data_IF_130475285454
#
_entry.id   IF_130475285454
#
_cell.length_a   1.000
_cell.length_b   1.000
_cell.length_c   1.000
_cell.angle_alpha   90.00
_cell.angle_beta   90.00
_cell.angle_gamma   90.00
#
_symmetry.space_group_name_H-M   'P 1'
#
loop_
_entity.id
_entity.type
_entity.pdbx_description
1 polymer ?
#
# COMPACT_ATOMS: atom_id res chain seq x y z
N UNK A 1 30.48 6.38 25.84
CA UNK A 1 30.78 7.62 24.89
C UNK A 1 32.33 6.78 24.54
N UNK A 2 32.02 6.61 22.97
CA UNK A 2 31.23 6.43 22.03
C UNK A 2 31.89 5.66 21.30
N UNK A 3 31.61 4.39 20.02
CA UNK A 3 32.37 4.31 18.94
C UNK A 3 30.96 3.55 17.95
N UNK A 4 30.47 4.66 17.47
CA UNK A 4 29.39 4.66 16.22
C UNK A 4 29.93 5.65 15.35
N UNK A 5 31.08 4.62 14.10
CA UNK A 5 31.40 5.17 12.63
C UNK A 5 32.00 4.13 12.15
N UNK A 6 30.82 3.42 11.29
CA UNK A 6 31.59 2.73 10.36
C UNK A 6 30.35 2.37 9.13
N UNK A 7 29.04 3.51 9.15
CA UNK A 7 28.53 3.52 7.90
C UNK A 7 27.92 5.07 7.31
N UNK A 8 29.58 5.54 6.72
CA UNK A 8 29.10 6.78 5.87
C UNK A 8 30.08 6.39 4.73
N UNK A 9 29.94 5.93 3.39
CA UNK A 9 30.99 5.91 2.51
C UNK A 9 29.54 6.75 1.76
N UNK A 10 30.27 7.41 0.94
CA UNK A 10 29.80 8.32 0.15
C UNK A 10 28.79 7.88 -1.20
N UNK A 11 27.93 8.30 -1.47
CA UNK A 11 26.98 8.22 -2.16
C UNK A 11 27.32 8.76 -4.15
N UNK A 12 28.39 8.84 -4.37
CA UNK A 12 28.90 9.48 -5.63
C UNK A 12 29.56 8.54 -6.16
N UNK A 13 29.50 7.19 -5.67
CA UNK A 13 29.98 6.03 -6.39
C UNK A 13 29.32 4.91 -7.81
N UNK A 14 28.01 5.01 -7.17
CA UNK A 14 26.78 4.16 -7.17
C UNK A 14 25.97 4.35 -8.79
N UNK A 15 26.38 5.38 -9.03
CA UNK A 15 25.80 5.37 -10.70
C UNK A 15 26.90 7.18 -11.52
N UNK A 16 27.50 6.37 -12.34
CA UNK A 16 28.26 7.18 -13.48
C UNK A 16 27.07 7.82 -14.03
N UNK A 17 26.96 9.10 -14.05
CA UNK A 17 26.55 9.58 -14.84
C UNK A 17 27.55 9.83 -16.63
N UNK A 18 26.54 9.45 -17.45
CA UNK A 18 26.96 9.70 -18.75
C UNK A 18 26.23 10.00 -19.50
N UNK A 19 26.40 11.36 -19.56
CA UNK A 19 25.74 12.34 -20.56
C UNK A 19 26.06 11.98 -21.65
N UNK A 20 25.06 11.50 -22.70
CA UNK A 20 25.38 11.60 -24.50
C UNK A 20 23.74 11.79 -25.09
N UNK A 21 23.64 12.69 -25.59
CA UNK A 21 22.92 12.42 -27.00
C UNK A 21 21.46 13.36 -27.06
N UNK A 22 21.50 14.01 -27.29
CA UNK A 22 20.19 14.91 -27.78
C UNK A 22 19.68 15.07 -29.50
N UNK A 23 18.94 14.34 -29.58
CA UNK A 23 18.26 14.23 -30.68
C UNK A 23 17.20 12.93 -30.88
N UNK A 24 15.48 13.62 -30.91
CA UNK A 24 14.28 13.31 -31.92
C UNK A 24 13.53 13.52 -30.89
N UNK A 25 13.29 15.00 -30.35
CA UNK A 25 12.23 15.79 -30.22
C UNK A 25 11.07 15.73 -31.56
N UNK A 26 10.03 14.79 -31.50
CA UNK A 26 8.91 15.00 -32.43
C UNK A 26 7.54 15.29 -31.14
N UNK A 27 7.43 16.18 -31.73
CA UNK A 27 5.86 16.83 -31.41
C UNK A 27 4.99 16.11 -30.41
N UNK A 28 5.52 15.98 -28.87
CA UNK A 28 4.18 15.54 -27.80
C UNK A 28 4.36 17.33 -27.10
N UNK A 29 3.21 17.80 -27.04
CA UNK A 29 2.95 18.96 -26.52
C UNK A 29 3.35 18.90 -24.95
N UNK A 30 3.87 19.49 -24.19
CA UNK A 30 4.39 19.69 -22.93
C UNK A 30 3.34 18.90 -22.27
N UNK A 31 3.92 17.49 -21.79
CA UNK A 31 3.02 17.13 -20.35
C UNK A 31 3.29 17.93 -19.22
N UNK A 32 2.82 19.21 -18.65
CA UNK A 32 2.61 19.87 -17.53
C UNK A 32 4.19 20.66 -17.34
N UNK A 33 4.14 21.23 -16.57
CA UNK A 33 5.84 22.28 -15.44
C UNK A 33 5.80 21.10 -14.97
N UNK A 34 7.04 20.93 -15.42
CA UNK A 34 8.27 20.23 -14.61
C UNK A 34 7.87 20.75 -13.02
N UNK A 35 7.74 19.82 -12.05
CA UNK A 35 8.36 20.41 -10.68
C UNK A 35 6.89 20.94 -10.13
N UNK A 36 6.25 20.37 -10.85
CA UNK A 36 4.48 20.95 -9.85
C UNK A 36 3.87 19.84 -9.22
N UNK A 37 3.35 20.34 -8.25
CA UNK A 37 2.48 19.41 -7.29
C UNK A 37 1.36 19.98 -7.13
N UNK A 38 0.36 19.31 -7.66
CA UNK A 38 -1.30 19.28 -7.27
C UNK A 38 -1.85 17.96 -6.32
N UNK A 39 -2.95 18.95 -5.96
CA UNK A 39 -3.55 17.70 -4.95
C UNK A 39 -4.72 18.05 -4.70
N UNK A 40 -5.58 16.82 -4.83
CA UNK A 40 -6.90 16.64 -4.97
C UNK A 40 -7.73 15.74 -3.75
N UNK A 41 -8.46 16.10 -3.33
CA UNK A 41 -9.25 15.54 -1.45
C UNK A 41 -10.53 14.82 -2.16
N UNK A 42 -10.08 13.71 -2.04
CA UNK A 42 -11.70 13.08 -1.98
C UNK A 42 -11.52 11.69 -0.95
N UNK A 43 -10.86 12.16 -0.01
CA UNK A 43 -11.10 11.43 1.37
C UNK A 43 -12.98 11.28 1.51
N UNK A 44 -13.01 9.56 2.78
CA UNK A 44 -14.55 9.18 3.21
C UNK A 44 -14.87 10.68 3.85
N UNK A 45 -16.17 10.85 3.52
CA UNK A 45 -16.70 11.52 4.35
C UNK A 45 -16.64 11.48 6.19
N UNK A 46 -16.73 12.25 7.09
CA UNK A 46 -16.89 11.60 8.27
C UNK A 46 -18.15 11.11 8.89
N UNK A 47 -19.18 10.75 8.40
CA UNK A 47 -20.35 10.52 8.04
C UNK A 47 -20.58 8.71 7.80
N UNK A 48 -19.66 8.57 6.73
CA UNK A 48 -18.89 7.63 6.21
C UNK A 48 -18.30 6.63 6.86
N UNK A 49 -17.05 7.25 7.77
CA UNK A 49 -16.34 6.32 8.65
C UNK A 49 -17.03 6.51 9.50
N UNK A 50 -17.99 7.10 10.04
CA UNK A 50 -18.87 6.69 11.38
C UNK A 50 -19.80 5.58 10.71
N UNK A 51 -20.65 5.53 10.20
CA UNK A 51 -21.51 4.11 9.65
C UNK A 51 -21.10 3.21 9.30
N UNK A 52 -19.80 3.06 8.77
CA UNK A 52 -18.66 1.98 8.68
C UNK A 52 -18.85 1.41 10.25
N UNK A 53 -17.89 2.03 11.20
CA UNK A 53 -17.87 1.77 12.34
C UNK A 53 -18.90 1.37 13.21
N UNK A 54 -19.84 2.04 13.29
CA UNK A 54 -20.96 1.40 14.02
C UNK A 54 -21.68 0.26 13.23
N UNK A 55 -21.97 0.03 11.91
CA UNK A 55 -22.14 -1.46 11.32
C UNK A 55 -20.90 -2.43 11.82
N UNK A 56 -19.59 -2.30 11.85
CA UNK A 56 -18.32 -3.02 11.73
C UNK A 56 -18.62 -3.50 13.71
N UNK A 57 -19.53 -2.57 14.59
CA UNK A 57 -19.02 -2.99 16.28
C UNK A 57 -20.62 -3.50 16.36
N UNK A 58 -21.50 -3.11 15.62
CA UNK A 58 -22.88 -4.15 15.46
C UNK A 58 -22.96 -5.68 15.44
N UNK A 59 -21.61 -5.85 14.53
CA UNK A 59 -22.14 -7.51 14.14
C UNK A 59 -21.96 -7.97 15.22
N UNK A 60 -22.14 -9.23 15.06
CA UNK A 60 -22.37 -10.46 16.17
C UNK A 60 -20.50 -11.02 16.16
N UNK A 61 -19.86 -10.60 15.06
CA UNK A 61 -19.08 -11.32 15.16
C UNK A 61 -18.28 -9.28 14.85
N UNK A 62 -17.92 -8.85 15.53
CA UNK A 62 -16.92 -6.96 15.60
C UNK A 62 -16.05 -7.77 14.66
N UNK A 63 -15.84 -6.18 13.67
CA UNK A 63 -14.71 -5.83 12.57
C UNK A 63 -14.62 -4.58 12.33
N UNK A 64 -13.27 -4.34 12.15
CA UNK A 64 -13.08 -2.72 11.92
C UNK A 64 -12.13 -2.87 10.82
N UNK A 65 -12.35 -2.06 9.54
CA UNK A 65 -11.42 -1.52 8.48
C UNK A 65 -10.20 -1.52 8.79
N UNK A 66 -9.21 -2.10 8.15
CA UNK A 66 -7.86 -1.15 8.52
C UNK A 66 -7.64 -0.20 7.87
N UNK A 67 -8.57 0.38 7.33
CA UNK A 67 -8.20 1.90 6.41
C UNK A 67 -8.50 2.74 7.58
N UNK A 68 -8.81 2.45 8.65
CA UNK A 68 -8.71 3.23 10.27
C UNK A 68 -7.48 3.39 10.42
N UNK A 69 -6.85 2.23 10.43
CA UNK A 69 -5.09 2.47 11.01
C UNK A 69 -4.54 3.92 10.49
N UNK A 70 -5.06 3.78 9.22
CA UNK A 70 -4.07 5.69 8.47
C UNK A 70 -4.50 6.72 8.79
N UNK A 71 -4.55 7.22 10.18
CA UNK A 71 -4.48 8.71 10.32
C UNK A 71 -2.72 8.92 10.47
N UNK A 72 -2.54 10.19 10.48
CA UNK A 72 -0.89 10.78 11.11
C UNK A 72 -0.21 9.94 11.76
N UNK A 73 -0.51 9.46 12.59
CA UNK A 73 0.12 8.69 13.65
C UNK A 73 -0.15 7.41 13.36
N UNK A 74 -1.07 6.50 12.80
CA UNK A 74 -0.77 5.12 12.64
C UNK A 74 0.06 4.99 11.18
N UNK A 75 0.20 5.79 10.37
CA UNK A 75 0.86 6.41 9.15
C UNK A 75 2.57 5.89 10.01
N UNK A 76 2.95 6.74 10.67
CA UNK A 76 4.01 7.16 11.40
C UNK A 76 4.50 5.63 12.32
N UNK A 77 3.17 4.74 12.88
CA UNK A 77 3.55 3.57 13.14
C UNK A 77 3.82 2.77 12.58
N UNK A 78 3.70 2.52 11.16
CA UNK A 78 3.26 1.76 9.79
C UNK A 78 4.97 1.97 9.49
N UNK A 79 5.32 3.15 9.35
CA UNK A 79 6.62 3.16 8.43
C UNK A 79 7.67 2.65 9.79
N UNK A 80 7.08 3.18 10.81
CA UNK A 80 8.41 2.28 12.32
C UNK A 80 8.07 0.65 12.17
N UNK A 81 7.18 0.14 11.40
CA UNK A 81 6.74 -1.05 11.55
C UNK A 81 7.90 -1.80 10.60
N UNK A 82 7.89 -1.05 9.49
CA UNK A 82 8.75 -1.41 8.42
C UNK A 82 10.86 -1.18 8.25
N UNK A 83 11.21 -0.81 9.80
CA UNK A 83 12.16 -1.12 10.10
C UNK A 83 12.40 -2.12 10.87
N UNK A 84 11.19 -2.41 11.36
CA UNK A 84 11.54 -4.10 12.11
C UNK A 84 12.22 -4.93 11.91
N UNK A 85 13.51 -5.35 12.40
CA UNK A 85 13.63 -6.82 12.02
C UNK A 85 13.11 -7.57 11.93
N UNK A 86 11.73 -8.19 12.47
CA UNK A 86 10.83 -9.08 12.11
C UNK A 86 10.02 -8.99 11.01
N UNK A 87 9.73 -7.41 10.65
CA UNK A 87 9.00 -7.22 9.19
C UNK A 87 9.74 -6.76 8.18
N UNK A 88 9.96 -8.23 7.52
CA UNK A 88 10.57 -8.75 6.29
C UNK A 88 10.29 -7.80 4.88
N UNK A 89 8.58 -7.69 4.63
CA UNK A 89 8.62 -6.87 3.54
C UNK A 89 8.65 -6.50 2.97
N UNK A 90 9.03 -5.03 3.17
CA UNK A 90 9.23 -4.05 3.20
C UNK A 90 11.19 -4.11 2.83
N UNK A 91 11.68 -4.12 3.32
CA UNK A 91 13.04 -4.60 2.94
C UNK A 91 13.48 -5.67 1.91
N UNK A 92 12.44 -6.69 1.69
CA UNK A 92 12.97 -7.49 0.94
C UNK A 92 12.21 -6.70 -0.68
N UNK A 93 11.04 -6.45 -0.45
CA UNK A 93 10.54 -6.02 -1.68
C UNK A 93 11.27 -4.63 -2.48
N UNK A 94 12.41 -3.78 -1.38
CA UNK A 94 13.01 -2.54 -1.96
C UNK A 94 14.32 -3.67 -2.61
N UNK A 95 14.45 -4.31 -2.28
CA UNK A 95 15.99 -4.79 -2.43
C UNK A 95 15.51 -5.44 -3.94
N UNK A 96 14.08 -6.24 -4.57
CA UNK A 96 13.52 -6.59 -5.09
C UNK A 96 13.79 -5.65 -6.31
N UNK A 97 13.31 -4.46 -6.35
CA UNK A 97 12.88 -3.40 -6.85
C UNK A 97 14.11 -2.41 -7.29
N UNK A 98 15.47 -3.02 -6.39
CA UNK A 98 16.77 -2.32 -6.34
C UNK A 98 17.25 -3.12 -8.03
N UNK A 99 17.40 -4.47 -7.24
CA UNK A 99 17.75 -5.35 -8.39
C UNK A 99 17.03 -5.38 -9.71
N UNK A 100 15.58 -5.17 -10.32
CA UNK A 100 15.29 -5.58 -11.31
C UNK A 100 14.80 -4.24 -11.72
N UNK A 101 14.71 -3.44 -11.31
CA UNK A 101 14.25 -1.99 -11.25
C UNK A 101 14.22 -1.53 -12.64
N UNK A 102 15.31 -1.69 -13.79
CA UNK A 102 15.35 -1.60 -15.19
C UNK A 102 14.84 -2.60 -15.91
N UNK A 103 14.41 -3.68 -15.51
CA UNK A 103 13.55 -4.50 -16.81
C UNK A 103 12.30 -4.17 -16.36
N UNK A 104 11.91 -3.81 -14.57
CA UNK A 104 10.23 -3.37 -14.64
C UNK A 104 10.45 -2.12 -15.44
N UNK A 105 11.26 -0.71 -15.45
CA UNK A 105 10.82 -0.11 -16.33
C UNK A 105 11.03 0.23 -17.89
N UNK A 106 11.76 -1.43 -18.42
CA UNK A 106 11.58 -1.29 -20.31
C UNK A 106 10.29 -1.68 -20.34
N UNK A 107 9.98 -3.00 -18.98
CA UNK A 107 8.32 -3.31 -19.36
C UNK A 107 6.75 -2.45 -19.11
N UNK A 108 7.01 -1.48 -18.30
CA UNK A 108 5.98 -0.44 -17.78
C UNK A 108 6.14 0.64 -18.39
N UNK A 109 6.78 0.78 -19.64
CA UNK A 109 7.77 2.34 -20.25
C UNK A 109 7.94 3.31 -19.64
N UNK A 110 8.60 4.12 -20.61
CA UNK A 110 9.36 5.32 -20.01
C UNK A 110 8.29 6.79 -20.46
N UNK A 111 8.59 7.60 -19.73
CA UNK A 111 7.82 8.72 -20.00
C UNK A 111 5.90 9.17 -19.26
N UNK A 112 5.92 8.25 -19.43
CA UNK A 112 4.53 7.51 -18.92
C UNK A 112 3.66 8.39 -17.44
N UNK A 113 2.55 8.25 -17.33
CA UNK A 113 1.55 8.30 -15.88
C UNK A 113 1.62 7.10 -15.02
N UNK A 114 2.88 7.32 -14.16
CA UNK A 114 2.89 6.13 -13.39
C UNK A 114 1.82 6.90 -11.47
N UNK A 115 1.14 5.58 -11.69
CA UNK A 115 -0.08 5.82 -10.61
C UNK A 115 0.37 5.14 -8.88
N UNK A 116 0.51 5.23 -8.02
CA UNK A 116 0.47 4.54 -6.95
C UNK A 116 -0.51 4.25 -6.19
N UNK A 117 -0.71 3.19 -5.97
CA UNK A 117 -1.82 2.84 -5.03
C UNK A 117 -1.41 2.51 -3.86
N UNK A 118 -1.52 3.55 -2.34
CA UNK A 118 -1.10 3.14 -1.58
C UNK A 118 0.21 3.84 -1.16
N UNK A 119 0.79 5.14 -1.30
CA UNK A 119 1.67 5.62 -1.31
C UNK A 119 2.66 5.59 0.14
N UNK A 120 2.28 5.19 0.93
CA UNK A 120 2.96 5.32 2.54
C UNK A 120 4.10 4.98 2.62
N UNK A 121 5.15 4.41 1.71
CA UNK A 121 6.50 4.05 1.66
C UNK A 121 6.86 4.82 0.58
N UNK A 122 8.43 5.81 1.07
CA UNK A 122 8.54 6.89 0.13
C UNK A 122 10.03 6.29 -0.22
N UNK A 123 10.45 5.24 0.12
CA UNK A 123 11.96 4.68 -0.22
C UNK A 123 11.14 3.26 -1.55
N UNK A 124 10.39 2.74 -1.17
CA UNK A 124 9.78 1.77 -2.81
C UNK A 124 9.75 2.53 -4.05
N UNK A 125 9.03 3.92 -3.66
CA UNK A 125 8.38 4.39 -5.06
C UNK A 125 9.71 5.00 -5.51
N UNK A 126 10.65 5.80 -4.58
CA UNK A 126 11.66 6.51 -4.94
C UNK A 126 12.81 5.55 -5.81
N UNK A 127 12.66 4.23 -5.66
CA UNK A 127 13.71 3.42 -6.16
C UNK A 127 12.47 3.09 -7.57
N UNK A 128 11.69 2.90 -7.46
CA UNK A 128 10.99 2.70 -9.13
C UNK A 128 11.02 4.00 -9.89
N UNK A 129 10.96 5.12 -9.38
CA UNK A 129 11.21 6.83 -10.17
C UNK A 129 12.37 7.00 -10.59
N UNK A 130 13.35 5.91 -9.77
CA UNK A 130 14.89 6.49 -10.39
C UNK A 130 14.99 5.42 -11.75
N UNK A 131 14.32 4.26 -11.62
CA UNK A 131 14.72 3.52 -12.97
C UNK A 131 13.92 3.80 -13.94
N UNK A 132 12.16 4.23 -13.96
CA UNK A 132 10.95 4.61 -14.50
C UNK A 132 11.44 5.50 -15.31
N UNK A 133 11.53 6.71 -14.39
CA UNK A 133 11.77 8.07 -14.96
C UNK A 133 10.35 8.61 -15.61
N UNK A 134 9.01 8.54 -15.15
CA UNK A 134 7.82 8.75 -15.44
C UNK A 134 7.59 10.02 -15.62
N UNK A 135 6.91 10.97 -16.59
CA UNK A 135 6.24 12.17 -16.88
C UNK A 135 5.67 12.66 -15.37
N UNK A 136 4.58 11.59 -14.93
CA UNK A 136 3.79 12.23 -13.76
C UNK A 136 3.81 11.05 -13.39
N UNK A 137 3.63 11.15 -11.68
CA UNK A 137 3.61 10.57 -10.73
C UNK A 137 2.37 10.51 -10.23
N UNK A 138 1.61 10.05 -9.41
CA UNK A 138 0.10 10.18 -9.06
C UNK A 138 -0.25 9.24 -8.08
N UNK A 139 0.22 9.79 -7.01
CA UNK A 139 -0.02 9.18 -5.36
C UNK A 139 -1.11 8.79 -4.70
N UNK A 140 -1.73 7.76 -4.89
CA UNK A 140 -3.00 7.78 -3.73
C UNK A 140 -3.09 7.15 -2.51
N UNK A 141 -3.73 8.61 -1.70
CA UNK A 141 -3.60 7.76 -0.37
C UNK A 141 -4.50 8.29 0.73
N UNK A 142 -5.33 7.51 1.89
CA UNK A 142 -6.38 7.80 2.35
C UNK A 142 -5.62 9.11 3.40
N UNK A 143 -3.90 8.86 4.01
CA UNK A 143 -3.89 9.95 4.39
C UNK A 143 -3.37 11.26 4.41
N UNK A 144 -3.86 11.84 4.65
CA UNK A 144 -3.55 13.52 3.83
C UNK A 144 -2.45 14.23 4.02
N UNK A 145 -2.01 14.22 5.34
CA UNK A 145 -1.15 15.14 6.24
C UNK A 145 0.18 14.20 5.46
N UNK A 146 0.15 12.93 5.44
CA UNK A 146 1.63 11.93 4.93
C UNK A 146 1.83 12.00 3.99
N UNK A 147 0.68 11.63 2.85
CA UNK A 147 0.30 12.24 1.38
C UNK A 147 1.32 13.85 0.74
N UNK A 148 0.63 14.41 1.59
CA UNK A 148 1.25 15.77 1.56
C UNK A 148 3.11 15.99 1.91
N UNK A 149 3.65 15.28 3.05
CA UNK A 149 4.67 15.22 3.42
C UNK A 149 5.63 14.32 2.17
N UNK A 150 5.09 13.25 2.00
CA UNK A 150 5.87 11.91 0.58
C UNK A 150 6.17 12.96 -0.75
N UNK A 151 4.79 13.91 -0.77
CA UNK A 151 4.71 14.58 -2.41
C UNK A 151 5.75 15.84 -1.99
N UNK A 152 5.98 16.69 -1.08
CA UNK A 152 6.87 17.14 -1.23
C UNK A 152 8.50 16.77 -1.13
N UNK A 153 8.70 16.04 -0.23
CA UNK A 153 10.11 15.42 -0.23
C UNK A 153 10.34 14.61 -1.47
N UNK A 154 9.52 14.01 -2.27
CA UNK A 154 9.72 13.50 -3.86
C UNK A 154 9.68 14.51 -4.98
N UNK A 155 9.40 15.77 -4.84
CA UNK A 155 9.14 16.93 -5.50
C UNK A 155 10.82 17.43 -5.20
N UNK A 156 11.56 17.47 -4.35
CA UNK A 156 12.91 17.90 -4.13
C UNK A 156 13.59 17.17 -4.41
N UNK A 157 13.50 15.50 -4.16
CA UNK A 157 13.94 14.71 -4.78
C UNK A 157 14.22 14.33 -6.68
N UNK A 158 13.32 14.87 -7.10
CA UNK A 158 12.99 14.75 -8.36
C UNK A 158 11.92 16.39 -9.13
N UNK A 159 13.45 16.65 -9.16
CA UNK A 159 12.82 18.49 -9.84
C UNK A 159 12.14 18.34 -10.98
N UNK A 160 12.12 17.20 -11.81
CA UNK A 160 11.38 16.83 -13.62
C UNK A 160 10.24 16.39 -13.05
N UNK A 161 9.71 15.80 -11.91
CA UNK A 161 9.17 14.81 -11.85
C UNK A 161 7.38 15.73 -11.32
N UNK A 162 6.36 15.71 -12.28
CA UNK A 162 5.30 16.21 -12.02
C UNK A 162 4.17 15.73 -11.05
N UNK A 163 4.16 15.84 -10.08
CA UNK A 163 3.07 15.45 -8.58
C UNK A 163 1.93 15.32 -9.03
N UNK A 164 0.98 14.53 -8.94
CA UNK A 164 -1.12 15.12 -8.78
C UNK A 164 -1.18 13.83 -7.45
N UNK A 165 -1.10 14.52 -6.59
CA UNK A 165 -1.58 13.73 -5.08
C UNK A 165 -2.95 13.70 -5.17
N UNK A 166 -3.40 12.65 -4.92
CA UNK A 166 -4.77 12.08 -4.88
C UNK A 166 -5.04 11.45 -3.35
N UNK A 167 -5.78 12.25 -2.38
CA UNK A 167 -6.07 11.44 -1.14
C UNK A 167 -7.64 10.82 -1.32
N UNK A 168 -7.41 9.77 -1.50
CA UNK A 168 -8.84 8.66 -2.20
C UNK A 168 -8.64 7.53 -1.06
N UNK A 169 -9.94 7.14 -0.72
CA UNK A 169 -9.93 5.46 -0.24
C UNK A 169 -9.90 4.45 -1.48
N UNK A 170 -8.87 4.05 -1.72
CA UNK A 170 -9.14 3.31 -3.22
C UNK A 170 -9.68 1.36 -3.32
N UNK A 171 -9.85 1.60 -1.52
CA UNK A 171 -10.84 0.11 -1.30
C UNK A 171 -12.58 0.71 -2.07
N UNK A 172 -12.69 1.98 -2.20
CA UNK A 172 -14.00 1.87 -3.14
C UNK A 172 -13.82 2.52 -4.46
N UNK A 173 -15.04 2.91 -5.06
CA UNK A 173 -15.16 2.60 -6.64
C UNK A 173 -14.58 4.45 -6.28
N UNK A 174 -12.99 4.90 -7.03
CA UNK A 174 -12.45 5.95 -7.09
C UNK A 174 -12.44 6.23 -8.39
N UNK A 175 -12.45 7.64 -8.65
CA UNK A 175 -11.99 8.68 -9.89
C UNK A 175 -10.93 9.26 -10.09
N UNK A 176 -9.75 8.94 -10.37
CA UNK A 176 -8.61 9.56 -10.77
C UNK A 176 -8.45 10.96 -11.46
N UNK A 177 -7.78 12.48 -10.93
CA UNK A 177 -7.66 13.55 -12.12
C UNK A 177 -6.47 13.39 -13.22
N UNK A 178 -7.17 12.58 -14.26
CA UNK A 178 -6.60 12.06 -15.25
C UNK A 178 -7.02 13.25 -16.01
N UNK A 179 -5.68 12.92 -17.17
CA UNK A 179 -6.32 14.38 -18.17
C UNK A 179 -6.58 13.79 -19.25
N UNK A 180 -7.76 13.69 -20.34
CA UNK A 180 -7.86 13.18 -21.47
C UNK A 180 -6.79 13.00 -22.38
N UNK A 181 -5.33 13.80 -22.06
CA UNK A 181 -4.16 13.28 -23.19
C UNK A 181 -3.29 12.35 -22.69
N UNK A 182 -3.98 11.55 -21.25
CA UNK A 182 -3.47 10.68 -20.33
C UNK A 182 -3.51 9.64 -20.94
N UNK A 183 -2.92 8.35 -22.31
CA UNK A 183 -3.23 7.48 -22.65
C UNK A 183 -2.06 6.36 -22.34
N UNK A 184 -1.00 6.59 -21.85
CA UNK A 184 0.08 5.92 -21.58
C UNK A 184 -0.23 5.85 -20.11
N UNK A 185 -0.78 4.77 -19.19
CA UNK A 185 -0.82 4.87 -17.72
C UNK A 185 -0.42 3.50 -17.46
N UNK A 186 0.86 3.56 -16.49
CA UNK A 186 1.43 2.12 -15.73
C UNK A 186 0.89 2.44 -13.81
N UNK A 187 0.58 0.65 -13.35
CA UNK A 187 0.24 1.10 -11.65
C UNK A 187 1.34 0.48 -10.98
N UNK A 188 1.47 0.92 -9.77
CA UNK A 188 2.11 0.43 -8.93
C UNK A 188 1.72 0.37 -7.71
N UNK A 189 1.36 -0.61 -7.02
CA UNK A 189 0.91 -1.51 -6.16
C UNK A 189 1.49 -2.23 -4.85
N UNK A 190 2.49 -1.73 -4.11
CA UNK A 190 3.74 -2.32 -3.70
C UNK A 190 3.18 -2.54 -2.29
N UNK A 191 3.87 -3.21 -1.46
CA UNK A 191 4.05 -3.84 -0.33
C UNK A 191 3.14 -4.62 0.18
N UNK A 192 2.44 -5.51 -0.39
CA UNK A 192 1.54 -6.78 -0.24
C UNK A 192 0.01 -6.18 0.39
N UNK A 193 -0.09 -4.61 0.07
CA UNK A 193 -1.76 -4.25 0.13
C UNK A 193 -2.36 -4.55 -0.05
N UNK A 194 -2.54 -5.56 -1.20
CA UNK A 194 -3.76 -6.38 -1.92
C UNK A 194 -4.25 -7.58 -0.89
N UNK A 195 -3.00 -8.11 -0.59
CA UNK A 195 -3.65 -8.77 1.12
C UNK A 195 -4.53 -8.32 1.76
N UNK A 196 -4.74 -6.99 2.14
CA UNK A 196 -5.49 -6.52 3.06
C UNK A 196 -6.75 -6.67 2.82
N UNK A 197 -7.21 -7.29 1.31
CA UNK A 197 -8.82 -7.81 0.92
C UNK A 197 -8.75 -8.72 0.66
N UNK A 198 -10.01 -9.71 1.16
CA UNK A 198 -10.17 -11.03 0.66
C UNK A 198 -10.58 -11.24 -0.18
N UNK A 199 -10.19 -12.19 -1.26
CA UNK A 199 -10.14 -12.85 -2.56
C UNK A 199 -11.01 -11.60 -3.55
N UNK A 200 -12.38 -11.39 -2.98
CA UNK A 200 -13.38 -11.23 -3.81
C UNK A 200 -13.20 -9.68 -4.37
N UNK A 201 -12.75 -9.47 -3.28
CA UNK A 201 -12.58 -7.82 -2.57
C UNK A 201 -11.15 -7.36 -3.49
N UNK A 202 -10.09 -8.48 -3.78
CA UNK A 202 -9.21 -8.22 -3.99
C UNK A 202 -9.08 -8.34 -5.73
N UNK A 203 -9.87 -9.31 -6.16
CA UNK A 203 -10.36 -9.22 -7.51
C UNK A 203 -11.24 -7.98 -8.23
N UNK A 204 -12.16 -7.39 -7.42
CA UNK A 204 -12.79 -6.77 -7.46
C UNK A 204 -12.06 -5.44 -7.67
N UNK A 205 -10.69 -5.12 -6.51
CA UNK A 205 -9.87 -3.48 -6.85
C UNK A 205 -9.48 -3.56 -8.23
N UNK A 206 -8.63 -5.25 -8.80
CA UNK A 206 -8.04 -5.21 -9.88
C UNK A 206 -8.19 -5.16 -10.80
N UNK A 207 -9.71 -5.66 -11.20
CA UNK A 207 -10.55 -5.27 -11.88
C UNK A 207 -10.90 -3.93 -12.00
N UNK A 208 -10.84 -2.61 -11.11
CA UNK A 208 -10.94 -1.59 -11.39
C UNK A 208 -9.61 -0.81 -11.85
N UNK A 209 -8.34 -1.53 -11.46
CA UNK A 209 -7.46 -0.89 -11.72
C UNK A 209 -6.82 -1.68 -13.47
N UNK A 210 -7.76 -2.44 -14.12
CA UNK A 210 -7.17 -2.91 -15.64
C UNK A 210 -8.38 -2.19 -16.18
N UNK A 211 -9.60 -1.50 -15.66
CA UNK A 211 -10.09 -0.56 -15.97
C UNK A 211 -9.69 0.71 -16.04
N UNK A 212 -8.99 1.28 -15.44
CA UNK A 212 -8.67 2.39 -15.55
C UNK A 212 -7.15 2.22 -16.41
N UNK A 213 -6.44 1.25 -16.20
CA UNK A 213 -5.49 1.54 -17.34
C UNK A 213 -5.66 1.28 -18.28
N UNK A 214 -6.52 0.55 -18.68
CA UNK A 214 -6.99 0.59 -20.32
C UNK A 214 -6.50 -0.49 -20.81
N UNK A 215 -6.42 -1.51 -21.94
CA UNK A 215 -5.91 -2.37 -22.61
C UNK A 215 -4.87 -2.08 -23.30
N UNK A 216 -3.52 -3.16 -22.83
CA UNK A 216 -2.32 -3.11 -22.97
C UNK A 216 -1.33 -2.30 -21.80
N UNK A 217 -2.33 -1.79 -20.94
CA UNK A 217 -2.38 -0.88 -19.34
C UNK A 217 -1.16 -1.88 -18.58
N UNK A 218 -0.02 -1.72 -17.69
CA UNK A 218 0.35 -2.44 -17.00
C UNK A 218 0.45 -2.24 -15.49
N UNK A 219 0.40 -3.11 -14.47
CA UNK A 219 0.49 -2.72 -12.79
C UNK A 219 1.96 -3.94 -12.85
N UNK A 220 2.69 -3.24 -12.15
CA UNK A 220 3.70 -3.51 -11.44
C UNK A 220 3.11 -3.89 -9.80
N UNK A 221 3.18 -5.12 -9.18
CA UNK A 221 2.32 -5.48 -7.89
C UNK A 221 2.76 -6.33 -7.11
N UNK A 222 3.51 -5.87 -5.81
CA UNK A 222 4.26 -6.55 -4.72
C UNK A 222 3.02 -7.68 -4.15
N UNK A 223 3.86 -8.62 -3.67
CA UNK A 223 2.93 -9.69 -2.97
C UNK A 223 3.53 -10.33 -2.28
N UNK A 224 3.18 -10.77 -0.96
CA UNK A 224 3.80 -11.49 0.04
C UNK A 224 3.37 -12.97 -0.20
N UNK A 225 4.44 -13.85 -0.20
CA UNK A 225 4.33 -15.22 -0.12
C UNK A 225 4.08 -16.70 0.83
N UNK A 226 3.10 -17.75 0.98
CA UNK A 226 3.68 -18.00 1.87
C UNK A 226 4.86 -18.79 2.08
N UNK A 227 4.40 -18.99 3.38
CA UNK A 227 6.35 -19.30 3.88
C UNK A 227 6.03 -19.63 5.98
N UNK A 228 6.94 -20.34 6.26
CA UNK A 228 6.96 -20.44 7.78
C UNK A 228 6.02 -19.13 8.77
N UNK A 229 5.09 -20.04 9.30
CA UNK A 229 3.82 -19.40 9.83
C UNK A 229 4.91 -18.63 11.22
N UNK A 230 6.05 -19.55 11.52
CA UNK A 230 7.06 -18.62 12.61
C UNK A 230 7.34 -17.08 11.96
N UNK A 231 7.64 -16.99 11.28
CA UNK A 231 8.69 -15.40 10.52
C UNK A 231 6.88 -14.70 10.11
N UNK A 232 5.52 -15.11 9.68
CA UNK A 232 4.37 -13.87 9.09
C UNK A 232 3.97 -13.76 10.82
N UNK A 233 3.89 -14.99 11.61
CA UNK A 233 3.59 -14.51 13.24
C UNK A 233 4.46 -13.50 13.50
N UNK A 234 5.74 -13.29 13.81
CA UNK A 234 6.36 -12.33 14.06
C UNK A 234 6.84 -11.40 13.55
N UNK A 235 6.46 -11.45 12.32
CA UNK A 235 6.17 -9.98 11.41
C UNK A 235 5.30 -9.23 11.96
N UNK A 236 3.80 -9.68 12.51
CA UNK A 236 2.70 -9.04 13.04
C UNK A 236 2.85 -9.10 14.58
N UNK A 237 3.62 -9.59 14.80
CA UNK A 237 3.75 -9.42 16.33
C UNK A 237 5.01 -8.94 17.07
N UNK A 238 5.65 -8.27 16.77
CA UNK A 238 7.08 -7.73 16.84
C UNK A 238 7.46 -8.10 18.50
N UNK A 239 8.38 -8.26 18.76
CA UNK A 239 9.19 -7.74 20.27
C UNK A 239 9.33 -6.63 20.87
N UNK A 240 9.44 -5.43 19.86
CA UNK A 240 8.69 -4.04 20.01
C UNK A 240 7.39 -3.85 20.84
N UNK A 241 6.21 -4.51 20.51
CA UNK A 241 5.13 -3.74 20.66
C UNK A 241 4.53 -3.28 19.48
N UNK A 242 5.21 -2.36 19.02
CA UNK A 242 4.83 -1.33 17.74
C UNK A 242 3.92 -2.06 16.45
N UNK A 243 3.62 -2.60 15.98
CA UNK A 243 2.31 -3.48 15.79
C UNK A 243 1.37 -4.12 16.10
N UNK A 244 1.06 -3.71 17.59
CA UNK A 244 0.59 -3.53 18.63
C UNK A 244 -0.30 -2.62 18.93
N UNK A 245 0.79 -1.47 18.96
CA UNK A 245 0.82 0.18 18.95
C UNK A 245 -0.34 0.40 17.56
N UNK A 246 0.14 0.36 16.57
CA UNK A 246 -0.38 0.48 15.31
C UNK A 246 -1.85 -0.33 15.29
N UNK A 247 -2.03 -1.18 15.61
CA UNK A 247 -3.99 -1.81 16.08
C UNK A 247 -4.53 -1.44 16.93
N UNK A 248 -3.85 -1.05 17.80
CA UNK A 248 -4.76 -0.24 19.08
C UNK A 248 -4.86 1.41 18.54
N UNK A 249 -3.96 1.93 17.96
CA UNK A 249 -4.39 3.19 17.07
C UNK A 249 -5.52 3.07 16.69
N UNK A 250 -6.26 2.41 16.27
CA UNK A 250 -7.04 2.58 15.48
C UNK A 250 -8.51 2.85 16.62
N UNK A 251 -8.43 2.54 17.63
CA UNK A 251 -9.25 3.11 18.88
C UNK A 251 -9.49 4.18 19.32
N UNK A 252 -7.79 4.20 18.90
CA UNK A 252 -7.38 6.14 20.09
C UNK A 252 -8.22 6.97 18.62
N UNK A 253 -8.25 6.77 17.05
CA UNK A 253 -8.50 7.51 16.31
C UNK A 253 -10.24 7.06 16.83
N UNK A 254 -10.51 5.81 16.59
CA UNK A 254 -12.26 6.13 16.83
C UNK A 254 -12.90 7.12 18.24
N UNK A 255 -12.07 7.42 18.89
CA UNK A 255 -11.87 7.96 20.31
C UNK A 255 -12.49 9.31 19.78
N UNK A 256 -11.21 9.56 18.94
CA UNK A 256 -11.02 11.32 18.62
C UNK A 256 -11.71 11.85 17.48
N UNK A 257 -12.03 10.87 16.55
CA UNK A 257 -12.97 10.94 15.47
C UNK A 257 -15.07 11.16 15.88
N UNK A 258 -15.06 10.31 16.64
CA UNK A 258 -16.24 9.49 16.99
C UNK A 258 -16.54 9.76 18.26
N UNK A 259 -16.56 10.48 18.75
CA UNK A 259 -16.54 10.75 20.63
C UNK A 259 -16.77 9.46 21.34
N UNK A 260 -15.66 8.41 20.76
CA UNK A 260 -15.96 7.15 22.18
C UNK A 260 -15.20 7.14 23.22
N UNK A 261 -15.00 5.99 23.89
CA UNK A 261 -15.03 6.03 25.07
C UNK A 261 -14.13 4.41 25.32
N UNK A 262 -13.63 4.14 24.58
CA UNK A 262 -12.35 3.07 24.27
C UNK A 262 -11.28 3.09 25.67
N UNK A 263 -11.20 2.13 26.62
CA UNK A 263 -10.17 1.97 27.62
C UNK A 263 -9.13 1.40 26.46
N UNK A 264 -7.83 1.83 26.05
CA UNK A 264 -7.25 0.92 25.26
C UNK A 264 -6.12 0.04 26.16
N UNK A 265 -6.35 0.30 27.06
CA UNK A 265 -5.79 -0.85 28.28
C UNK A 265 -6.29 -1.84 28.47
N UNK A 266 -7.80 -1.98 28.70
CA UNK A 266 -8.74 -2.88 28.17
C UNK A 266 -8.68 -3.79 27.47
N UNK A 267 -7.99 -3.41 25.69
CA UNK A 267 -8.22 -4.29 25.06
C UNK A 267 -6.14 -4.91 24.72
N UNK A 268 -5.83 -5.91 24.15
CA UNK A 268 -4.54 -6.71 23.36
C UNK A 268 -5.08 -6.65 22.08
N UNK A 269 -3.57 -6.54 21.48
CA UNK A 269 -3.51 -7.36 20.29
C UNK A 269 -3.26 -8.37 20.04
N UNK A 270 -3.86 -9.30 19.35
CA UNK A 270 -3.59 -10.41 18.73
C UNK A 270 -3.28 -10.78 17.48
N UNK A 271 -2.05 -11.32 16.67
CA UNK A 271 -1.56 -11.94 15.57
C UNK A 271 -1.81 -13.11 15.60
N UNK A 272 -2.25 -13.67 14.25
CA UNK A 272 -1.70 -15.03 13.79
C UNK A 272 -1.59 -15.76 12.55
N UNK A 273 -0.73 -16.61 11.63
CA UNK A 273 -1.38 -16.74 10.53
C UNK A 273 -2.13 -18.03 10.73
N UNK A 274 -3.58 -17.58 9.89
CA UNK A 274 -4.27 -18.83 9.38
C UNK A 274 -3.88 -19.48 8.49
N UNK A 275 -3.53 -20.88 8.70
CA UNK A 275 -2.50 -21.61 7.38
C UNK A 275 -3.87 -22.37 6.82
N UNK A 276 -5.14 -22.24 6.91
CA UNK A 276 -6.12 -23.28 6.14
C UNK A 276 -6.37 -21.68 5.40
N UNK A 277 -6.70 -20.61 5.45
CA UNK A 277 -6.68 -19.69 4.46
C UNK A 277 -5.60 -18.73 4.17
N UNK A 278 -4.43 -19.12 4.13
CA UNK A 278 -3.08 -18.66 3.95
C UNK A 278 -3.35 -17.22 4.11
N UNK A 279 -3.38 -16.56 5.46
CA UNK A 279 -3.50 -15.20 5.59
C UNK A 279 -3.31 -14.86 6.87
N UNK A 280 -2.43 -13.80 7.32
CA UNK A 280 -2.14 -13.03 9.14
C UNK A 280 -3.30 -12.33 8.83
N UNK A 281 -4.02 -12.56 10.12
CA UNK A 281 -5.32 -11.89 10.98
C UNK A 281 -4.69 -11.70 12.27
N UNK A 282 -5.30 -10.07 12.10
CA UNK A 282 -5.08 -9.33 13.36
C UNK A 282 -5.91 -8.93 13.68
N UNK A 283 -6.34 -8.99 15.32
CA UNK A 283 -7.72 -8.61 16.08
C UNK A 283 -7.07 -8.07 17.33
N UNK A 284 -7.99 -7.02 18.02
CA UNK A 284 -8.26 -6.54 19.31
C UNK A 284 -8.96 -7.65 20.19
N UNK A 285 -8.49 -7.99 21.24
CA UNK A 285 -8.96 -8.51 22.11
C UNK A 285 -9.00 -8.04 23.34
N UNK A 286 -10.80 -7.84 23.56
CA UNK A 286 -11.20 -7.26 24.66
C UNK A 286 -10.64 -8.25 26.45
N UNK A 287 -10.13 -7.89 27.44
CA UNK A 287 -9.80 -8.43 28.93
C UNK A 287 -10.57 -8.25 29.31
N UNK A 288 -11.46 -7.72 29.71
CA UNK A 288 -12.46 -7.49 30.36
C UNK A 288 -13.93 -8.06 29.80
N UNK A 289 -14.87 -8.23 30.40
CA UNK A 289 -16.54 -7.25 30.46
C UNK A 289 -16.83 -6.42 30.27
N UNK A 290 -16.56 -5.62 29.20
CA UNK A 290 -17.15 -3.78 29.20
C UNK A 290 -18.11 -3.59 28.30
N UNK A 291 -18.69 -2.46 28.25
CA UNK A 291 -19.40 -1.77 27.39
C UNK A 291 -18.38 -0.39 26.94
N UNK A 292 -18.73 0.28 25.71
CA UNK A 292 -18.23 0.99 25.12
C UNK A 292 -19.47 1.83 24.07
N UNK A 293 -19.25 3.36 24.39
CA UNK A 293 -20.01 4.17 24.01
C UNK A 293 -19.22 4.73 21.94
N UNK A 294 -19.85 4.64 21.37
CA UNK A 294 -19.30 5.08 19.82
C UNK A 294 -20.43 5.97 19.27
N UNK A 295 -20.05 7.11 19.18
CA UNK A 295 -21.11 8.28 18.39
C UNK A 295 -22.42 8.04 19.24
N UNK A 296 -22.67 8.13 20.23
CA UNK A 296 -24.29 7.94 21.42
C UNK A 296 -24.32 6.08 21.19
N UNK A 297 -23.96 4.96 20.83
CA UNK A 297 -24.49 3.87 20.77
C UNK A 297 -23.76 3.05 21.08
N UNK A 298 -23.83 2.07 21.89
CA UNK A 298 -23.37 1.44 23.01
C UNK A 298 -23.07 -0.09 22.81
N UNK A 299 -21.85 -0.61 22.58
CA UNK A 299 -21.69 -1.75 22.03
C UNK A 299 -20.91 -2.82 23.28
N UNK A 300 -21.45 -3.64 23.86
CA UNK A 300 -20.77 -4.54 24.56
C UNK A 300 -19.75 -5.55 23.93
N UNK A 301 -18.82 -5.75 24.86
CA UNK A 301 -17.76 -6.57 24.71
C UNK A 301 -17.47 -7.55 25.93
N UNK A 302 -17.81 -9.19 26.11
CA UNK A 302 -17.50 -9.81 26.89
C UNK A 302 -15.89 -9.81 26.71
N UNK A 303 -15.11 -10.72 27.61
CA UNK A 303 -13.66 -10.64 28.16
C UNK A 303 -13.23 -11.69 27.10
N UNK A 304 -12.22 -12.03 26.47
CA UNK A 304 -12.11 -12.16 25.31
C UNK A 304 -12.95 -12.43 24.51
N UNK A 305 -13.74 -11.79 24.16
CA UNK A 305 -14.60 -11.34 22.47
C UNK A 305 -13.22 -10.15 21.94
N UNK A 306 -13.33 -11.02 20.55
CA UNK A 306 -12.47 -10.48 19.64
C UNK A 306 -13.30 -8.80 18.70
N UNK A 307 -12.85 -7.53 18.27
CA UNK A 307 -12.60 -7.14 16.93
C UNK A 307 -11.44 -7.64 16.00
N UNK A 308 -12.12 -7.94 14.85
CA UNK A 308 -11.28 -8.49 13.58
C UNK A 308 -10.50 -6.73 13.01
N UNK A 309 -9.38 -6.33 12.86
CA UNK A 309 -8.85 -5.49 12.37
C UNK A 309 -8.37 -5.42 11.19
N UNK A 310 -7.37 -6.52 10.62
CA UNK A 310 -7.36 -6.87 9.50
C UNK A 310 -6.47 -8.32 9.15
N UNK A 311 -6.96 -8.45 7.81
CA UNK A 311 -6.61 -9.83 6.95
C UNK A 311 -4.76 -8.86 6.27
N UNK A 312 -3.79 -9.96 6.38
CA UNK A 312 -3.22 -10.04 4.90
C UNK A 312 -2.70 -11.26 4.58
N UNK A 313 -3.65 -11.01 3.53
CA UNK A 313 -3.32 -12.67 2.66
C UNK A 313 -1.90 -12.93 2.04
N UNK A 314 -1.61 -14.19 1.80
CA UNK A 314 -0.29 -14.39 1.43
C UNK A 314 -0.62 -15.70 0.27
N UNK A 315 0.00 -15.11 -1.10
CA UNK A 315 -0.37 -16.14 -2.41
C UNK A 315 0.79 -16.40 -2.89
N UNK A 316 0.56 -18.04 -3.26
CA UNK A 316 1.73 -18.37 -3.94
C UNK A 316 1.46 -17.70 -5.44
N UNK A 317 2.69 -18.18 -6.33
CA UNK A 317 2.57 -17.19 -7.80
C UNK A 317 1.61 -17.41 -8.42
N UNK A 318 1.57 -18.64 -8.58
CA UNK A 318 -0.05 -19.19 -9.24
C UNK A 318 -1.21 -19.20 -9.14
N UNK A 319 -1.17 -18.89 -7.88
CA UNK A 319 -2.83 -18.56 -7.11
C UNK A 319 -2.63 -16.82 -7.77
N UNK A 320 -2.05 -16.33 -7.20
CA UNK A 320 -1.86 -14.91 -7.70
C UNK A 320 -2.34 -14.70 -9.14
N UNK A 321 -1.65 -15.33 -10.22
CA UNK A 321 -1.70 -14.86 -11.29
C UNK A 321 -3.45 -15.40 -11.07
N UNK A 322 -3.52 -16.41 -11.33
CA UNK A 322 -5.53 -16.77 -11.41
C UNK A 322 -5.76 -15.55 -10.86
N UNK A 323 -6.38 -15.22 -10.12
CA UNK A 323 -6.87 -13.78 -9.18
C UNK A 323 -6.68 -12.66 -10.08
N UNK A 324 -5.38 -12.60 -11.05
CA UNK A 324 -5.47 -11.19 -11.84
C UNK A 324 -6.00 -11.32 -12.93
N UNK A 325 -5.95 -12.71 -13.36
CA UNK A 325 -6.76 -13.39 -14.97
C UNK A 325 -8.11 -13.12 -14.64
N UNK A 326 -9.01 -13.44 -13.65
CA UNK A 326 -10.24 -13.26 -13.18
C UNK A 326 -10.67 -11.85 -12.96
N UNK A 327 -9.71 -11.09 -13.07
CA UNK A 327 -9.63 -9.63 -13.04
C UNK A 327 -9.15 -8.68 -14.19
N UNK A 328 -9.12 -9.29 -15.41
CA UNK A 328 -8.67 -9.27 -16.69
C UNK A 328 -7.55 -8.66 -16.85
N UNK A 329 -6.33 -9.45 -16.43
CA UNK A 329 -5.01 -8.96 -16.81
C UNK A 329 -4.51 -10.22 -17.02
N UNK A 330 -3.61 -10.52 -17.91
CA UNK A 330 -2.31 -11.43 -17.85
C UNK A 330 -0.79 -11.15 -17.24
N UNK A 331 -0.18 -12.87 -16.34
CA UNK A 331 1.24 -11.93 -16.01
C UNK A 331 2.27 -11.86 -17.52
N UNK A 332 3.04 -10.95 -17.37
CA UNK A 332 4.10 -11.11 -18.05
C UNK A 332 5.30 -11.46 -17.61
N UNK A 333 5.67 -11.53 -16.05
CA UNK A 333 6.93 -11.31 -15.56
C UNK A 333 6.64 -11.48 -14.07
N UNK A 334 7.62 -11.95 -13.53
CA UNK A 334 7.43 -12.03 -11.93
C UNK A 334 8.92 -12.05 -11.25
N UNK A 335 8.89 -11.53 -10.78
CA UNK A 335 10.49 -11.19 -9.73
C UNK A 335 10.67 -11.77 -8.03
N UNK A 336 11.71 -12.10 -7.72
CA UNK A 336 10.98 -12.66 -6.49
C UNK A 336 12.66 -12.82 -5.56
N UNK A 337 12.96 -12.64 -4.49
CA UNK A 337 14.08 -12.41 -4.12
C UNK A 337 14.65 -13.83 -3.67
N UNK A 338 15.68 -14.19 -3.45
CA UNK A 338 16.16 -15.63 -3.68
C UNK A 338 16.10 -16.33 -2.07
N UNK A 339 15.22 -15.86 -1.07
CA UNK A 339 14.69 -16.93 -0.04
C UNK A 339 13.22 -17.47 -0.50
N UNK A 340 12.65 -16.67 -1.39
CA UNK A 340 11.01 -16.96 -2.05
C UNK A 340 10.18 -16.22 -0.78
N UNK A 341 10.47 -15.08 -0.39
CA UNK A 341 9.63 -14.33 0.32
C UNK A 341 8.82 -13.64 0.00
N UNK A 342 8.64 -12.88 -0.95
CA UNK A 342 8.31 -11.76 -1.46
C UNK A 342 8.14 -11.89 -2.98
N UNK A 343 7.30 -11.17 -4.29
CA UNK A 343 7.44 -11.48 -5.24
C UNK A 343 6.75 -10.22 -5.80
N UNK A 344 7.22 -9.49 -6.96
CA UNK A 344 6.34 -8.86 -7.63
C UNK A 344 6.12 -8.98 -8.96
N UNK A 345 5.36 -8.75 -9.57
CA UNK A 345 4.51 -9.28 -10.51
C UNK A 345 4.59 -8.12 -11.69
N UNK A 346 4.99 -8.30 -13.13
CA UNK A 346 4.37 -7.32 -14.01
C UNK A 346 2.88 -7.83 -14.59
N UNK A 347 1.92 -7.20 -14.24
CA UNK A 347 0.40 -7.54 -15.45
C UNK A 347 0.07 -6.68 -16.30
N UNK A 348 -0.46 -7.01 -17.30
CA UNK A 348 -0.55 -6.42 -18.53
C UNK A 348 -1.99 -6.80 -18.75
N UNK A 349 -2.61 -5.71 -18.86
CA UNK A 349 -4.04 -5.49 -19.37
C UNK A 349 -4.66 -6.15 -20.46
N UNK A 350 -5.40 -7.34 -20.79
CA UNK A 350 -6.01 -8.15 -21.62
C UNK A 350 -6.36 -7.36 -22.47
N UNK A 351 -6.02 -7.56 -23.66
CA UNK A 351 -6.89 -6.59 -24.86
C UNK A 351 -8.49 -7.48 -25.22
N UNK A 352 -9.31 -6.24 -25.98
CA UNK A 352 -10.71 -6.69 -25.47
C UNK A 352 -11.10 -8.00 -26.55
N UNK A 353 -10.01 -8.10 -27.51
CA UNK A 353 -10.40 -9.21 -28.70
C UNK A 353 -9.69 -10.71 -28.48
N UNK A 354 -8.60 -10.41 -26.66
CA UNK A 354 -8.16 -12.06 -26.26
C UNK A 354 -9.23 -12.64 -25.61
N UNK A 355 -10.40 -12.18 -25.57
CA UNK A 355 -11.88 -12.85 -24.56
C UNK A 355 -12.71 -13.98 -25.44
N UNK A 356 -12.41 -14.39 -26.58
CA UNK A 356 -13.47 -15.04 -27.44
C UNK A 356 -12.73 -16.38 -27.44
#
# INVERSE_FOLDING_TARGET
MTQLSALQRSEAELFPHEATGLEAASTRRSLQTPGSIRFFDYRPTPADVRAEVLDGLGRPAKCLSPKLFYDQRGSQLFDAITELPEYYPTRTEIRILREYGSEMADLLGRDNVLIELGSGSSLKIQTLLAALQPSVYMPVDISKEHLLESAHALAERFPNLSIRAACADYSAPFRLPLEPDWTDLAAFFPGSSIGNFDPDQARLLLGRVASLLGPGGRLLIGVDLPKDPAILNAAYDDAQGVTAAFNLNLLSRINRELEADFDLDAFSHRAFFNTERSRVEMHLVSRIEQQVEVAGVRFGFRAGETIHTENSYKYGIDAFHRLAEDAGFVAEQVWTDNQGLFSVHCLRVLDACSMS
#
